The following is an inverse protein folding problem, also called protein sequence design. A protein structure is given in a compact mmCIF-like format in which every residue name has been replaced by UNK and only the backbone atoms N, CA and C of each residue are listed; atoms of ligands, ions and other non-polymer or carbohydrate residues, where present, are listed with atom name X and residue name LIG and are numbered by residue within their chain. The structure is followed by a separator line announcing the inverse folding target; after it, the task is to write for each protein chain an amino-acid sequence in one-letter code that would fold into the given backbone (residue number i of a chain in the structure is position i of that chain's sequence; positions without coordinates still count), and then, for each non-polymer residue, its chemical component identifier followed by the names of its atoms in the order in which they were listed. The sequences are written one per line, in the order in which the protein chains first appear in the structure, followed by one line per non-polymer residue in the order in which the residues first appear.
data_IF_232708113951
#
_entry.id   IF_232708113951
#
_cell.length_a   1.000
_cell.length_b   1.000
_cell.length_c   1.000
_cell.angle_alpha   90.00
_cell.angle_beta   90.00
_cell.angle_gamma   90.00
#
_symmetry.space_group_name_H-M   'P 1'
#
loop_
_entity.id
_entity.type
_entity.pdbx_description
1 polymer ?
#
# COMPACT_ATOMS: atom_id res chain seq x y z
N UNK A 1 14.44 -19.58 20.71
CA UNK A 1 14.06 -18.59 19.70
C UNK A 1 12.55 -17.90 20.08
N UNK A 2 12.95 -16.89 20.57
CA UNK A 2 11.76 -15.84 21.37
C UNK A 2 10.60 -15.92 20.01
N UNK A 3 9.81 -15.95 20.55
CA UNK A 3 8.38 -15.66 19.53
C UNK A 3 7.86 -14.25 19.73
N UNK A 4 8.30 -13.74 20.58
CA UNK A 4 8.67 -12.25 20.50
C UNK A 4 9.16 -11.30 19.95
N UNK A 5 10.22 -12.10 19.56
CA UNK A 5 11.35 -11.47 17.76
C UNK A 5 11.04 -11.52 16.72
N UNK A 6 10.12 -12.81 16.59
CA UNK A 6 9.16 -13.13 15.17
C UNK A 6 7.67 -12.22 15.13
N UNK A 7 7.22 -11.78 16.58
CA UNK A 7 6.50 -11.15 16.57
C UNK A 7 6.83 -9.76 15.71
N UNK A 8 8.05 -8.61 16.74
CA UNK A 8 8.55 -7.87 16.32
C UNK A 8 9.17 -7.24 14.85
N UNK A 9 9.78 -8.16 13.69
CA UNK A 9 10.42 -8.08 12.97
C UNK A 9 9.15 -7.83 11.65
N UNK A 10 7.97 -8.05 12.39
CA UNK A 10 6.60 -7.10 11.55
C UNK A 10 7.47 -6.40 10.31
N UNK A 11 7.99 -6.66 9.00
CA UNK A 11 8.04 -5.41 8.45
C UNK A 11 7.42 -4.06 8.27
N UNK A 12 7.70 -2.97 8.59
CA UNK A 12 7.30 -1.99 8.83
C UNK A 12 6.34 -1.75 7.40
N UNK A 13 5.13 -1.71 7.74
CA UNK A 13 3.75 -1.62 6.62
C UNK A 13 4.21 -0.14 6.62
N UNK A 14 3.64 0.13 5.07
CA UNK A 14 4.15 1.84 4.88
C UNK A 14 3.42 2.37 3.73
N UNK A 15 2.49 3.44 3.61
CA UNK A 15 1.70 4.03 3.10
C UNK A 15 2.19 4.98 2.31
N UNK A 16 3.62 5.09 1.71
CA UNK A 16 4.42 6.35 1.46
C UNK A 16 4.72 6.58 2.90
N UNK A 17 4.34 7.62 3.41
CA UNK A 17 4.81 8.50 4.45
C UNK A 17 4.04 7.94 6.05
N UNK A 18 2.84 7.46 4.94
CA UNK A 18 1.90 7.37 6.43
C UNK A 18 2.33 5.66 7.15
N UNK A 19 2.19 5.33 8.57
CA UNK A 19 2.67 4.54 9.39
C UNK A 19 1.24 4.12 9.70
N UNK A 20 0.43 2.57 9.92
CA UNK A 20 -0.19 2.23 10.32
C UNK A 20 -0.25 1.81 11.74
N UNK A 21 -0.71 1.80 12.79
CA UNK A 21 -0.55 1.15 13.65
C UNK A 21 -0.43 -0.63 14.20
N UNK A 22 -2.16 -0.63 12.90
CA UNK A 22 -2.32 -2.01 13.05
C UNK A 22 -2.32 -2.33 11.23
N UNK A 23 -2.52 -3.61 10.93
CA UNK A 23 -3.07 -3.95 9.57
C UNK A 23 -4.11 -5.38 10.04
N UNK A 24 -5.54 -5.18 9.82
CA UNK A 24 -6.10 -6.23 10.22
C UNK A 24 -6.30 -6.98 8.89
N UNK A 25 -5.88 -6.62 7.55
CA UNK A 25 -6.24 -7.29 6.33
C UNK A 25 -5.31 -7.03 4.96
N UNK A 26 -4.88 -7.66 4.25
CA UNK A 26 -3.97 -7.29 3.17
C UNK A 26 -4.13 -8.17 1.98
N UNK A 27 -5.52 -7.43 1.14
CA UNK A 27 -5.85 -8.73 0.15
C UNK A 27 -4.92 -7.94 -1.55
N UNK A 28 -3.85 -8.96 -2.37
CA UNK A 28 -3.30 -8.65 -3.34
C UNK A 28 -3.66 -9.26 -4.33
N UNK A 29 -4.00 -8.55 -5.34
CA UNK A 29 -4.51 -8.86 -6.72
C UNK A 29 -3.35 -8.61 -7.73
N UNK A 30 -3.19 -9.68 -8.50
CA UNK A 30 -2.31 -9.85 -9.61
C UNK A 30 -3.05 -10.55 -10.81
N UNK A 31 -3.38 -9.73 -12.02
CA UNK A 31 -3.83 -10.33 -13.05
C UNK A 31 -3.21 -10.29 -14.65
N UNK A 32 -3.35 -11.47 -15.21
CA UNK A 32 -2.67 -11.38 -16.36
C UNK A 32 -3.79 -11.14 -17.37
N UNK A 33 -4.19 -10.00 -18.15
CA UNK A 33 -5.17 -10.42 -19.34
C UNK A 33 -4.97 -10.86 -20.72
N UNK A 34 -5.41 -12.05 -21.06
CA UNK A 34 -4.88 -12.40 -22.49
C UNK A 34 -6.32 -11.96 -23.42
N UNK A 35 -5.81 -11.46 -24.56
CA UNK A 35 -6.59 -10.99 -25.65
C UNK A 35 -7.23 -11.68 -26.18
N UNK A 36 -8.51 -11.92 -26.58
CA UNK A 36 -9.42 -12.87 -27.40
C UNK A 36 -10.03 -12.31 -28.46
N UNK A 37 -9.49 -13.35 -29.14
CA UNK A 37 -10.24 -12.51 -31.07
C UNK A 37 -10.98 -14.36 -31.22
N UNK A 38 -12.53 -13.67 -31.61
CA UNK A 38 -13.67 -14.85 -31.97
C UNK A 38 -13.25 -15.18 -33.19
N UNK A 39 -13.14 -16.31 -33.44
CA UNK A 39 -13.57 -16.80 -34.42
C UNK A 39 -14.82 -17.51 -35.04
N UNK A 40 -14.71 -17.39 -36.12
CA UNK A 40 -16.66 -18.33 -36.67
C UNK A 40 -16.68 -19.67 -36.46
N UNK A 41 -15.37 -20.38 -36.63
CA UNK A 41 -15.60 -22.05 -36.29
C UNK A 41 -14.38 -22.13 -35.29
N UNK A 42 -14.49 -22.50 -34.05
CA UNK A 42 -13.58 -23.08 -33.10
C UNK A 42 -13.39 -22.33 -31.72
N UNK A 43 -12.36 -22.22 -31.60
CA UNK A 43 -12.01 -21.96 -30.02
C UNK A 43 -11.53 -20.33 -30.16
N UNK A 44 -11.86 -19.27 -29.61
CA UNK A 44 -11.00 -17.92 -29.65
C UNK A 44 -9.63 -18.23 -29.47
N UNK A 45 -8.60 -17.40 -30.29
CA UNK A 45 -7.66 -17.52 -30.29
C UNK A 45 -7.24 -16.09 -29.61
N UNK A 46 -5.88 -16.31 -29.39
CA UNK A 46 -4.89 -14.95 -28.14
C UNK A 46 -3.75 -15.08 -29.05
N UNK A 47 -3.54 -13.62 -29.29
CA UNK A 47 -2.21 -13.26 -29.86
C UNK A 47 -1.02 -12.82 -28.79
N UNK A 48 -2.19 -11.56 -27.94
CA UNK A 48 -1.33 -11.14 -27.30
C UNK A 48 -1.62 -11.37 -25.32
N UNK A 49 -0.79 -10.77 -24.48
CA UNK A 49 -1.16 -11.19 -22.87
C UNK A 49 -0.11 -10.11 -22.28
N UNK A 50 -1.15 -9.22 -21.27
CA UNK A 50 -0.05 -8.33 -20.96
C UNK A 50 -0.63 -7.84 -19.18
N UNK A 51 0.14 -7.68 -18.29
CA UNK A 51 -0.26 -7.74 -17.44
C UNK A 51 -0.86 -6.64 -16.34
N UNK A 52 -2.02 -6.44 -15.87
CA UNK A 52 -2.67 -5.65 -15.27
C UNK A 52 -1.78 -5.20 -14.27
N UNK A 53 -2.06 -3.33 -14.19
CA UNK A 53 -1.82 -3.09 -12.93
C UNK A 53 -2.14 -3.67 -11.60
N UNK A 54 -1.00 -3.89 -10.76
CA UNK A 54 -1.15 -5.06 -9.29
C UNK A 54 -1.91 -4.01 -7.98
N UNK A 55 -3.01 -4.76 -7.84
CA UNK A 55 -3.71 -3.79 -6.95
C UNK A 55 -3.41 -4.64 -5.29
N UNK A 56 -3.55 -3.66 -4.30
CA UNK A 56 -3.56 -4.27 -3.32
C UNK A 56 -4.93 -3.19 -2.01
N UNK A 57 -5.62 -3.75 -1.62
CA UNK A 57 -6.66 -3.69 -0.88
C UNK A 57 -6.12 -3.86 0.40
N UNK A 58 -6.06 -2.86 1.80
CA UNK A 58 -5.76 -3.31 3.20
C UNK A 58 -6.45 -2.58 3.94
N UNK A 59 -7.22 -3.30 5.23
CA UNK A 59 -7.61 -2.85 5.84
C UNK A 59 -6.69 -2.60 7.27
N UNK A 60 -6.36 -0.70 7.91
CA UNK A 60 -5.81 -0.59 8.45
C UNK A 60 -5.98 -0.04 9.59
N UNK A 61 -5.42 -0.01 10.84
CA UNK A 61 -5.98 1.12 11.91
C UNK A 61 -4.99 1.76 12.10
N UNK A 62 -5.29 3.53 12.43
CA UNK A 62 -4.41 4.42 12.81
C UNK A 62 -4.72 4.54 14.33
N UNK A 63 -3.62 4.32 15.48
CA UNK A 63 -4.24 4.76 16.61
C UNK A 63 -4.03 6.41 16.37
N UNK A 64 -4.35 7.29 17.66
CA UNK A 64 -4.46 8.52 17.34
C UNK A 64 -3.18 9.12 17.30
N UNK A 65 -2.24 9.24 16.81
CA UNK A 65 -1.46 8.58 16.73
C UNK A 65 -0.52 8.31 15.57
N UNK A 66 -0.96 8.28 14.35
CA UNK A 66 0.28 8.12 12.97
C UNK A 66 1.39 8.73 12.75
N UNK A 67 1.98 7.59 13.01
CA UNK A 67 3.99 8.21 12.68
C UNK A 67 4.40 8.54 11.58
N UNK A 68 4.61 9.75 11.28
CA UNK A 68 5.26 10.51 10.43
C UNK A 68 6.86 10.45 10.52
N UNK A 69 7.29 9.40 9.84
CA UNK A 69 8.78 9.19 10.07
C UNK A 69 9.12 10.36 8.44
N UNK A 70 9.24 11.78 9.42
CA UNK A 70 10.04 12.98 8.43
C UNK A 70 11.84 12.68 8.89
N UNK A 71 11.94 12.13 7.76
CA UNK A 71 13.49 11.77 7.45
C UNK A 71 14.51 13.05 7.36
N UNK A 72 14.17 14.10 7.09
CA UNK A 72 14.96 15.18 6.11
C UNK A 72 15.23 16.19 7.38
N UNK A 73 14.31 16.08 8.62
CA UNK A 73 14.58 17.38 9.69
C UNK A 73 14.71 17.01 10.66
N UNK A 74 16.45 17.51 11.12
CA UNK A 74 16.71 17.31 12.43
C UNK A 74 16.03 16.60 13.90
N UNK A 75 17.25 16.00 14.42
CA UNK A 75 17.20 15.34 15.40
C UNK A 75 17.26 16.06 16.69
N UNK A 76 15.59 16.65 16.82
CA UNK A 76 14.90 17.01 17.83
C UNK A 76 13.85 16.90 18.19
N UNK A 77 13.81 16.02 19.65
CA UNK A 77 12.40 15.09 19.82
C UNK A 77 11.39 15.89 19.76
N UNK A 78 10.50 16.21 18.93
CA UNK A 78 8.89 16.35 19.24
C UNK A 78 8.29 15.64 18.01
N UNK A 79 8.57 14.87 17.34
CA UNK A 79 7.74 14.66 15.81
C UNK A 79 7.40 12.62 16.80
N UNK A 80 7.10 12.52 17.62
CA UNK A 80 6.36 11.29 18.13
C UNK A 80 5.02 12.14 18.97
N UNK A 81 4.17 13.05 18.27
CA UNK A 81 2.98 13.55 18.21
C UNK A 81 2.31 12.79 16.81
N UNK A 82 1.96 11.56 16.95
CA UNK A 82 1.36 10.92 16.39
C UNK A 82 0.01 12.17 16.10
N UNK A 83 -0.31 11.66 14.54
CA UNK A 83 -1.37 12.45 13.88
C UNK A 83 -2.76 12.32 14.29
N UNK A 84 -3.59 13.24 14.68
CA UNK A 84 -5.09 13.21 15.10
C UNK A 84 -5.71 11.99 14.08
N UNK A 85 -6.38 11.15 14.38
CA UNK A 85 -7.49 10.45 13.52
C UNK A 85 -7.71 11.40 12.21
N UNK A 86 -8.30 12.25 12.55
CA UNK A 86 -8.63 13.50 11.29
C UNK A 86 -8.03 13.84 10.47
N UNK A 87 -6.71 14.16 11.38
CA UNK A 87 -5.21 14.36 10.01
C UNK A 87 -5.14 13.58 9.50
N UNK A 88 -4.89 12.42 9.69
CA UNK A 88 -4.66 11.07 9.16
C UNK A 88 -5.32 10.97 8.05
N UNK A 89 -6.34 11.01 8.07
CA UNK A 89 -7.80 10.58 7.23
C UNK A 89 -7.64 12.09 6.50
N UNK A 90 -7.03 13.00 6.50
CA UNK A 90 -6.74 14.40 5.24
C UNK A 90 -5.55 14.25 4.67
N UNK A 91 -4.62 13.81 5.14
CA UNK A 91 -3.44 13.32 4.23
C UNK A 91 -4.01 12.33 3.74
N UNK A 92 -4.32 11.17 3.67
CA UNK A 92 -4.83 10.45 2.85
C UNK A 92 -5.91 10.86 1.70
N UNK A 93 -6.34 11.80 2.05
CA UNK A 93 -7.06 12.56 0.89
C UNK A 93 -6.37 13.56 0.37
N UNK A 94 -5.59 14.24 0.55
CA UNK A 94 -4.53 15.10 0.06
C UNK A 94 -3.72 14.22 -1.11
N UNK A 95 -3.13 12.63 -0.51
CA UNK A 95 -2.43 11.87 -1.07
C UNK A 95 -3.55 11.45 -2.67
N UNK A 96 -4.83 11.21 -2.50
CA UNK A 96 -5.72 11.13 -3.14
C UNK A 96 -5.77 11.73 -4.28
N UNK A 97 -5.76 13.34 -3.86
CA UNK A 97 -6.12 14.61 -4.60
C UNK A 97 -5.03 14.92 -5.40
N UNK A 98 -3.46 15.17 -4.94
CA UNK A 98 -2.40 14.91 -5.50
C UNK A 98 -2.27 14.27 -6.37
N UNK A 99 -2.42 13.29 -6.87
CA UNK A 99 -2.65 12.38 -8.06
C UNK A 99 -1.01 11.90 -8.41
N UNK A 100 -0.04 11.65 -7.13
CA UNK A 100 1.31 11.74 -7.23
C UNK A 100 1.38 10.33 -7.02
N UNK A 101 2.40 9.44 -7.39
CA UNK A 101 2.88 7.84 -7.32
C UNK A 101 3.72 8.15 -5.96
N UNK A 102 2.88 6.57 -5.02
CA UNK A 102 3.62 6.58 -3.52
C UNK A 102 3.79 5.37 -3.62
N UNK A 103 4.98 5.05 -2.79
CA UNK A 103 5.59 3.49 -2.71
C UNK A 103 4.71 3.03 -1.31
N UNK A 104 4.03 1.76 -1.37
CA UNK A 104 3.46 0.70 -0.49
C UNK A 104 4.29 -0.56 -0.53
N UNK A 105 4.46 -0.41 0.63
CA UNK A 105 5.09 -1.68 1.46
C UNK A 105 4.41 -2.18 2.18
N UNK A 106 4.63 -3.60 1.47
CA UNK A 106 3.16 -4.73 2.13
C UNK A 106 4.19 -5.97 3.10
N UNK A 107 3.59 -6.91 4.21
CA UNK A 107 4.49 -7.67 4.50
C UNK A 107 5.03 -8.76 3.41
N UNK A 108 4.02 -8.82 1.92
CA UNK A 108 4.44 -9.52 1.02
C UNK A 108 5.20 -8.93 -0.14
N UNK A 109 5.23 -7.78 -0.42
CA UNK A 109 5.53 -7.28 -1.52
C UNK A 109 5.82 -5.76 -1.04
N UNK A 110 6.58 -5.23 -1.61
CA UNK A 110 7.03 -3.55 -1.93
C UNK A 110 6.20 -3.44 -3.46
N UNK A 111 5.42 -2.12 -3.57
CA UNK A 111 4.82 -1.96 -4.52
C UNK A 111 5.60 -0.38 -4.44
N UNK A 112 5.63 -0.43 -6.31
CA UNK A 112 6.44 0.91 -6.72
C UNK A 112 5.14 1.78 -7.52
N UNK A 113 5.28 2.95 -7.46
CA UNK A 113 4.91 3.91 -8.61
C UNK A 113 2.50 3.55 -7.93
N UNK A 114 2.44 3.16 -7.10
CA UNK A 114 0.81 3.21 -6.38
C UNK A 114 0.27 4.55 -6.19
N UNK A 115 -0.93 4.24 -6.64
CA UNK A 115 -2.18 5.82 -6.43
C UNK A 115 -3.34 4.76 -5.83
N UNK A 116 -3.84 5.94 -5.08
CA UNK A 116 -5.22 5.25 -4.02
C UNK A 116 -6.19 6.22 -4.46
N UNK A 117 -7.38 5.35 -4.27
CA UNK A 117 -8.59 5.49 -5.46
C UNK A 117 -9.69 5.31 -4.05
#
# INVERSE_FOLDING_TARGET
MDILSTLFHQQSRRIGVLIPSVVVSEKHTDTLEITEHPVEVGAAIADHAYKKPSEVVMEVGFAGGGSLLDFASNLTATSLLGLSPQQTYQEILDLQESRIPFDVVTGKRLYSNMLIR
#
